data_IF_653346956544
#
_entry.id   IF_653346956544
#
_cell.length_a   1.000
_cell.length_b   1.000
_cell.length_c   1.000
_cell.angle_alpha   90.00
_cell.angle_beta   90.00
_cell.angle_gamma   90.00
#
_symmetry.space_group_name_H-M   'P 1'
#
loop_
_entity.id
_entity.type
_entity.pdbx_description
1 polymer ?
#
# COMPACT_ATOMS: atom_id res chain seq x y z
N UNK A 1 12.06 14.31 -29.22
CA UNK A 1 11.87 13.70 -27.92
C UNK A 1 12.49 14.20 -26.77
N UNK A 2 12.22 15.18 -25.72
CA UNK A 2 13.23 15.93 -24.90
C UNK A 2 13.42 15.39 -23.58
N UNK A 3 14.88 15.26 -23.37
CA UNK A 3 15.22 14.60 -21.81
C UNK A 3 14.11 15.25 -20.62
N UNK A 4 13.68 16.44 -20.94
CA UNK A 4 13.15 17.02 -19.67
C UNK A 4 11.83 16.13 -19.66
N UNK A 5 10.81 15.67 -20.35
CA UNK A 5 9.76 15.01 -20.44
C UNK A 5 9.72 13.59 -19.65
N UNK A 6 10.88 12.62 -18.97
CA UNK A 6 11.34 11.60 -19.18
C UNK A 6 11.52 11.86 -16.86
N UNK A 7 12.19 12.97 -16.94
CA UNK A 7 12.88 13.40 -15.03
C UNK A 7 11.26 14.07 -14.69
N UNK A 8 10.41 14.50 -15.16
CA UNK A 8 9.18 14.76 -14.81
C UNK A 8 8.16 13.49 -13.93
N UNK A 9 8.39 12.89 -15.26
CA UNK A 9 7.55 11.51 -14.80
C UNK A 9 8.24 10.62 -14.08
N UNK A 10 9.74 9.99 -14.14
CA UNK A 10 10.43 9.46 -12.96
C UNK A 10 10.04 9.96 -11.37
N UNK A 11 10.05 11.91 -11.15
CA UNK A 11 9.93 12.47 -10.21
C UNK A 11 8.16 11.91 -9.46
N UNK A 12 7.34 12.21 -10.18
CA UNK A 12 6.08 11.92 -9.71
C UNK A 12 5.88 10.09 -9.41
N UNK A 13 7.08 9.44 -10.02
CA UNK A 13 6.66 7.84 -9.76
C UNK A 13 7.29 7.95 -8.65
N UNK A 14 8.56 8.51 -8.12
CA UNK A 14 9.07 8.38 -6.83
C UNK A 14 8.29 8.97 -5.52
N UNK A 15 7.31 10.06 -6.01
CA UNK A 15 6.15 10.67 -5.06
C UNK A 15 5.21 9.54 -4.35
N UNK A 16 4.65 8.57 -6.16
CA UNK A 16 3.33 8.20 -5.76
C UNK A 16 3.96 6.86 -4.68
N UNK A 17 4.96 5.93 -4.83
CA UNK A 17 5.75 5.47 -4.25
C UNK A 17 6.21 5.41 -2.61
N UNK A 18 5.93 6.33 -2.38
CA UNK A 18 6.72 7.64 -1.03
C UNK A 18 5.16 7.30 -0.48
N UNK A 19 4.29 7.89 -1.21
CA UNK A 19 2.94 8.47 -0.65
C UNK A 19 2.23 6.84 -0.47
N UNK A 20 2.55 5.80 -1.05
CA UNK A 20 2.14 3.97 -0.88
C UNK A 20 2.57 4.01 0.47
N UNK A 21 4.08 3.79 0.47
CA UNK A 21 4.79 3.78 1.54
C UNK A 21 4.29 4.09 3.23
N UNK A 22 4.00 5.74 3.08
CA UNK A 22 3.65 6.32 3.97
C UNK A 22 2.19 5.99 4.20
N UNK A 23 1.59 5.74 3.49
CA UNK A 23 -0.48 5.31 3.70
C UNK A 23 -0.05 3.92 4.45
N UNK A 24 0.79 2.84 3.94
CA UNK A 24 1.76 1.73 4.50
C UNK A 24 1.26 1.81 6.39
N UNK A 25 2.27 2.48 6.30
CA UNK A 25 3.15 2.92 7.13
C UNK A 25 1.77 3.30 8.38
N UNK A 26 0.78 4.44 7.81
CA UNK A 26 0.11 5.06 8.80
C UNK A 26 -0.85 3.55 9.21
N UNK A 27 -1.17 2.91 7.87
CA UNK A 27 -2.03 1.66 8.14
C UNK A 27 -1.56 0.78 9.40
N UNK A 28 -0.40 0.04 9.53
CA UNK A 28 -0.20 -0.91 9.95
C UNK A 28 -0.75 -0.62 11.55
N UNK A 29 -0.54 0.18 12.01
CA UNK A 29 -0.93 0.93 13.55
C UNK A 29 -2.16 0.86 13.60
N UNK A 30 -3.36 1.59 12.37
CA UNK A 30 -4.72 1.33 12.04
C UNK A 30 -5.31 -0.16 12.56
N UNK A 31 -4.58 -0.76 11.73
CA UNK A 31 -4.56 -2.07 11.00
C UNK A 31 -4.97 -3.15 13.02
N UNK A 32 -3.48 -2.52 13.63
CA UNK A 32 -4.08 -3.11 14.98
C UNK A 32 -5.29 -2.69 15.95
N UNK A 33 -5.56 -1.46 16.04
CA UNK A 33 -6.33 -0.91 16.89
C UNK A 33 -7.61 -1.58 16.00
N UNK A 34 -8.07 -1.27 14.83
CA UNK A 34 -9.65 -2.60 14.19
C UNK A 34 -9.49 -3.66 15.00
N UNK A 35 -7.73 -4.38 14.48
CA UNK A 35 -7.98 -6.23 15.29
C UNK A 35 -8.77 -6.16 16.59
N UNK A 36 -7.62 -4.94 17.66
CA UNK A 36 -8.05 -4.85 18.95
C UNK A 36 -9.50 -4.48 19.35
N UNK A 37 -10.09 -3.33 18.86
CA UNK A 37 -11.60 -3.39 18.83
C UNK A 37 -12.41 -4.19 18.51
N UNK A 38 -11.92 -5.37 17.12
CA UNK A 38 -12.74 -6.43 16.72
C UNK A 38 -12.74 -7.27 18.07
N UNK A 39 -11.75 -7.66 18.88
CA UNK A 39 -11.43 -8.49 19.83
C UNK A 39 -12.23 -8.63 21.46
N UNK A 40 -11.70 -7.04 21.66
CA UNK A 40 -12.46 -6.44 23.13
C UNK A 40 -13.83 -5.75 22.96
N UNK A 41 -14.54 -5.49 21.87
CA UNK A 41 -15.56 -4.89 21.70
C UNK A 41 -15.31 -3.20 21.55
N UNK A 42 -15.97 -2.72 20.76
CA UNK A 42 -16.11 -1.65 19.98
C UNK A 42 -15.67 -0.37 21.35
N UNK A 43 -15.15 0.27 21.80
CA UNK A 43 -14.87 0.98 23.05
C UNK A 43 -14.36 2.08 22.49
N UNK A 44 -14.68 3.15 21.91
CA UNK A 44 -13.66 3.83 21.62
C UNK A 44 -13.49 5.05 22.78
N UNK A 45 -12.69 4.89 23.37
CA UNK A 45 -12.16 5.22 24.98
C UNK A 45 -11.01 6.15 24.58
N UNK A 46 -10.12 6.86 24.69
CA UNK A 46 -9.05 7.11 24.47
C UNK A 46 -7.66 6.65 25.32
N UNK A 47 -8.26 5.61 26.40
CA UNK A 47 -7.97 4.59 27.56
C UNK A 47 -7.12 3.50 26.89
N UNK A 48 -8.12 2.82 25.50
CA UNK A 48 -8.36 1.45 24.52
C UNK A 48 -6.65 1.84 23.92
N UNK A 49 -6.51 2.88 23.36
CA UNK A 49 -5.13 3.47 22.23
C UNK A 49 -4.01 3.45 23.34
N UNK A 50 -4.43 3.63 24.23
CA UNK A 50 -2.89 3.50 25.22
C UNK A 50 -2.63 2.33 25.66
N UNK A 51 -3.80 1.65 25.94
CA UNK A 51 -3.68 0.23 26.56
C UNK A 51 -3.51 -0.80 24.98
N UNK A 52 -3.87 -0.37 23.50
CA UNK A 52 -3.67 -1.46 22.71
C UNK A 52 -1.83 -0.77 22.44
N UNK A 53 -1.49 0.14 22.22
CA UNK A 53 -0.03 0.68 22.21
C UNK A 53 1.18 0.16 23.37
N UNK A 54 0.31 0.11 24.80
CA UNK A 54 1.26 -0.84 25.72
C UNK A 54 1.50 -1.82 25.78
N UNK A 55 0.30 -2.77 24.88
CA UNK A 55 0.36 -4.09 25.08
C UNK A 55 0.95 -4.57 23.47
N UNK A 56 0.60 -3.64 22.11
CA UNK A 56 1.41 -4.34 20.96
C UNK A 56 2.03 -3.26 20.54
N UNK A 57 2.81 -2.45 21.17
CA UNK A 57 3.62 -1.27 20.92
C UNK A 57 4.94 -1.95 19.99
N UNK A 58 5.67 -3.18 20.66
CA UNK A 58 6.68 -4.25 20.21
C UNK A 58 6.03 -4.50 19.38
N UNK A 59 5.12 -5.18 19.12
CA UNK A 59 4.89 -6.14 17.69
C UNK A 59 4.27 -5.15 16.20
N UNK A 60 3.70 -4.10 16.98
CA UNK A 60 3.59 -2.74 16.03
C UNK A 60 4.74 -1.97 15.29
N UNK A 61 5.91 -1.64 15.98
CA UNK A 61 7.47 -1.50 15.62
C UNK A 61 7.83 -2.43 15.08
N UNK A 62 7.92 -3.76 15.48
CA UNK A 62 8.27 -4.83 14.69
C UNK A 62 8.09 -5.25 13.20
N UNK A 63 6.21 -4.84 13.16
CA UNK A 63 5.78 -5.05 12.07
C UNK A 63 6.04 -3.65 11.12
N UNK A 64 6.61 -2.91 11.56
CA UNK A 64 6.79 -1.29 10.66
C UNK A 64 8.14 -1.81 10.35
N UNK A 65 9.14 -2.70 11.27
CA UNK A 65 10.11 -2.69 10.22
C UNK A 65 10.02 -3.47 9.21
N UNK A 66 9.71 -4.64 9.19
CA UNK A 66 9.66 -5.56 8.47
C UNK A 66 8.75 -5.49 6.87
N UNK A 67 8.12 -4.52 7.22
CA UNK A 67 7.09 -4.14 6.21
C UNK A 67 7.97 -3.28 5.59
N UNK A 68 8.90 -2.33 5.89
CA UNK A 68 9.61 -1.36 5.11
C UNK A 68 10.83 -2.49 4.78
N UNK A 69 11.56 -3.18 5.63
CA UNK A 69 12.32 -4.12 4.75
C UNK A 69 11.79 -4.58 3.62
N UNK A 70 10.88 -5.38 3.66
CA UNK A 70 9.81 -5.95 2.23
C UNK A 70 9.31 -4.94 1.61
N UNK A 71 8.98 -4.08 1.76
CA UNK A 71 8.72 -2.82 0.97
C UNK A 71 9.97 -2.60 -0.56
N UNK A 72 11.13 -2.48 0.55
CA UNK A 72 12.68 -2.35 -0.49
C UNK A 72 12.86 -4.03 -1.00
N UNK A 73 12.77 -4.94 -0.63
CA UNK A 73 13.57 -6.15 -1.08
C UNK A 73 12.30 -6.69 -2.33
N UNK A 74 10.86 -6.77 -2.08
CA UNK A 74 10.06 -6.91 -3.23
C UNK A 74 9.93 -6.11 -4.24
N UNK A 75 10.11 -4.38 -4.31
CA UNK A 75 9.67 -3.57 -4.53
C UNK A 75 8.29 -3.61 -5.12
N UNK A 76 7.54 -3.68 -3.63
CA UNK A 76 6.10 -3.73 -3.93
C UNK A 76 5.43 -1.99 -4.19
N UNK A 77 6.14 -1.43 -5.45
CA UNK A 77 5.39 -0.22 -5.57
C UNK A 77 4.47 -0.56 -6.73
N UNK A 78 5.07 -1.43 -7.40
CA UNK A 78 4.22 -2.27 -8.44
C UNK A 78 4.24 -1.69 -9.67
N UNK A 79 5.28 -0.65 -10.01
CA UNK A 79 4.96 0.92 -11.41
C UNK A 79 6.07 0.28 -12.05
N UNK A 80 7.38 -0.58 -11.76
CA UNK A 80 8.06 -1.03 -12.71
C UNK A 80 7.94 -1.91 -13.92
N UNK A 81 6.65 -2.87 -13.37
CA UNK A 81 7.08 -3.61 -14.19
C UNK A 81 5.35 -3.66 -15.31
N UNK A 82 4.73 -2.86 -15.23
CA UNK A 82 3.69 -2.72 -15.63
C UNK A 82 2.24 -2.70 -14.67
N UNK A 83 1.06 -2.27 -14.84
CA UNK A 83 0.37 -2.28 -13.46
C UNK A 83 -0.68 -3.11 -13.84
N UNK A 84 -0.38 -4.86 -13.42
CA UNK A 84 -1.63 -5.68 -13.71
C UNK A 84 -1.83 -6.29 -12.15
N UNK A 85 -3.28 -5.69 -11.95
CA UNK A 85 -3.96 -6.23 -10.83
C UNK A 85 -3.99 -7.39 -10.10
N UNK A 86 -3.44 -8.74 -10.95
CA UNK A 86 -3.05 -9.80 -10.89
C UNK A 86 -1.72 -9.96 -10.12
N UNK A 87 -0.61 -9.67 -10.77
CA UNK A 87 0.36 -9.34 -10.00
C UNK A 87 0.51 -8.62 -9.05
N UNK A 88 0.01 -7.74 -8.90
CA UNK A 88 0.13 -6.76 -7.38
C UNK A 88 -0.75 -7.50 -6.67
N UNK A 89 -1.54 -8.24 -6.88
CA UNK A 89 -2.36 -9.12 -5.67
C UNK A 89 -1.91 -10.36 -5.25
N UNK A 90 -1.16 -11.28 -6.07
CA UNK A 90 0.62 -11.75 -5.33
C UNK A 90 1.39 -11.53 -4.52
N UNK A 91 2.24 -10.32 -5.46
CA UNK A 91 3.13 -9.67 -4.08
C UNK A 91 2.71 -9.60 -2.91
N UNK A 92 1.33 -8.65 -3.32
CA UNK A 92 1.06 -8.55 -1.38
C UNK A 92 0.71 -9.69 -0.93
N UNK A 93 0.10 -10.59 -1.70
CA UNK A 93 -0.58 -11.88 -0.31
C UNK A 93 1.05 -12.57 0.17
N UNK A 94 2.10 -12.61 -1.01
CA UNK A 94 3.78 -12.82 -0.36
C UNK A 94 3.77 -12.00 0.58
N UNK A 95 4.28 -10.51 0.78
CA UNK A 95 4.58 -9.75 1.15
C UNK A 95 3.83 -10.08 2.76
N UNK A 96 2.32 -10.02 2.96
CA UNK A 96 1.57 -10.10 4.04
C UNK A 96 1.82 -11.44 4.29
N UNK A 97 2.13 -12.29 3.59
CA UNK A 97 2.18 -14.13 4.50
C UNK A 97 3.84 -13.68 5.18
N UNK A 98 4.71 -13.21 4.62
CA UNK A 98 6.37 -12.85 4.87
C UNK A 98 5.81 -11.99 6.24
N UNK A 99 5.02 -11.05 6.05
CA UNK A 99 5.27 -10.37 7.02
C UNK A 99 4.52 -11.41 8.55
N UNK A 100 3.24 -11.39 8.64
CA UNK A 100 2.78 -12.79 9.34
C UNK A 100 3.93 -13.72 9.92
N UNK A 101 4.36 -14.61 9.05
CA UNK A 101 5.44 -15.70 9.53
C UNK A 101 6.38 -14.85 10.07
N UNK A 102 7.04 -14.03 9.65
CA UNK A 102 8.22 -13.00 10.71
C UNK A 102 7.52 -12.77 11.59
N UNK A 103 6.44 -11.57 12.16
CA UNK A 103 5.76 -11.49 13.14
C UNK A 103 5.98 -13.09 14.24
N UNK A 104 5.15 -14.06 13.74
CA UNK A 104 5.08 -15.09 14.03
C UNK A 104 6.45 -15.65 15.17
N UNK A 105 7.41 -15.73 13.82
CA UNK A 105 8.42 -16.16 14.64
C UNK A 105 9.01 -15.37 15.71
N UNK A 106 9.10 -13.59 15.30
CA UNK A 106 9.76 -13.10 16.69
C UNK A 106 8.84 -12.90 17.77
N UNK A 107 7.64 -12.84 17.79
CA UNK A 107 6.40 -13.44 18.95
C UNK A 107 6.88 -14.69 19.42
N UNK A 108 7.04 -16.08 18.99
CA UNK A 108 8.06 -17.61 19.66
C UNK A 108 9.27 -17.18 20.27
N UNK A 109 10.07 -15.66 19.71
CA UNK A 109 11.42 -15.91 20.09
C UNK A 109 11.77 -14.76 21.41
N UNK A 110 10.04 -13.95 21.72
CA UNK A 110 10.05 -13.56 22.31
C UNK A 110 9.71 -13.92 23.50
N UNK A 111 8.73 -14.92 23.32
CA UNK A 111 8.12 -15.71 24.42
C UNK A 111 6.50 -14.52 24.64
N UNK A 112 6.62 -14.31 23.99
CA UNK A 112 5.24 -13.19 24.65
C UNK A 112 4.01 -14.11 23.43
N UNK A 113 3.72 -14.77 24.62
CA UNK A 113 1.91 -15.58 24.11
C UNK A 113 0.85 -14.33 23.46
N UNK A 114 1.09 -13.54 22.63
CA UNK A 114 0.15 -12.94 22.44
C UNK A 114 -0.87 -13.46 21.26
N UNK A 115 -2.08 -12.95 21.58
CA UNK A 115 -3.62 -13.60 21.59
C UNK A 115 -3.45 -13.77 19.76
N UNK A 116 -3.17 -15.42 19.45
CA UNK A 116 -4.04 -15.77 18.35
C UNK A 116 -4.29 -15.15 17.23
N UNK A 117 -5.84 -14.72 17.55
CA UNK A 117 -6.82 -14.53 16.93
C UNK A 117 -6.79 -13.06 16.54
N UNK A 118 -5.63 -12.08 17.48
CA UNK A 118 -5.70 -10.63 17.04
C UNK A 118 -4.58 -10.79 15.85
N UNK A 119 -3.75 -11.38 15.99
CA UNK A 119 -2.87 -11.74 15.28
C UNK A 119 -3.36 -12.00 13.96
N UNK A 120 -4.46 -13.23 13.71
CA UNK A 120 -5.66 -13.39 12.54
C UNK A 120 -6.14 -12.38 11.84
N UNK A 121 -7.04 -11.65 12.65
CA UNK A 121 -7.45 -10.11 12.24
C UNK A 121 -6.55 -9.19 11.64
N UNK A 122 -5.28 -9.22 12.35
CA UNK A 122 -4.45 -7.87 11.70
C UNK A 122 -3.90 -8.55 10.38
N UNK A 123 -3.55 -9.69 10.38
CA UNK A 123 -2.94 -10.43 8.84
C UNK A 123 -4.36 -9.81 7.68
N UNK A 124 -5.69 -10.03 8.37
CA UNK A 124 -7.00 -9.64 7.15
C UNK A 124 -6.93 -8.25 6.96
N UNK A 125 -6.74 -7.39 8.32
CA UNK A 125 -7.10 -5.90 7.97
C UNK A 125 -5.72 -5.37 6.82
N UNK A 126 -4.40 -6.34 6.98
CA UNK A 126 -3.53 -5.72 6.52
C UNK A 126 -3.00 -5.92 4.79
N UNK A 127 -4.10 -7.14 4.90
CA UNK A 127 -4.33 -7.53 3.58
C UNK A 127 -4.89 -6.17 2.55
N UNK A 128 -6.43 -6.41 3.28
CA UNK A 128 -7.69 -5.85 2.84
C UNK A 128 -7.05 -4.15 2.62
N UNK A 129 -6.38 -3.81 3.50
CA UNK A 129 -5.75 -2.38 3.90
C UNK A 129 -4.75 -2.17 2.59
N UNK A 130 -3.87 -2.48 2.39
CA UNK A 130 -2.67 -2.52 1.55
C UNK A 130 -3.52 -2.38 -0.15
N UNK A 131 -4.15 -3.50 -0.24
CA UNK A 131 -5.26 -3.90 -1.47
C UNK A 131 -5.71 -2.52 -2.00
N UNK A 132 -6.72 -2.13 -0.63
CA UNK A 132 -6.95 -0.57 -0.85
C UNK A 132 -6.66 0.82 -1.04
N UNK A 133 -5.16 0.38 -0.41
CA UNK A 133 -4.55 1.31 -0.86
C UNK A 133 -4.07 1.53 -2.22
N UNK A 134 -3.81 0.75 -2.77
CA UNK A 134 -3.31 0.45 -4.11
C UNK A 134 -4.46 0.50 -5.09
N UNK A 135 -5.50 -0.19 -4.45
CA UNK A 135 -6.60 0.38 -5.67
C UNK A 135 -7.09 1.79 -5.53
N UNK A 136 -7.27 2.83 -4.35
CA UNK A 136 -7.12 3.68 -4.77
C UNK A 136 -6.25 4.67 -5.36
N UNK A 137 -5.23 4.43 -5.43
CA UNK A 137 -3.76 5.14 -6.15
C UNK A 137 -4.23 4.79 -7.60
N UNK A 138 -4.34 3.24 -7.74
CA UNK A 138 -4.95 3.01 -8.70
C UNK A 138 -6.40 3.93 -9.55
N UNK A 139 -7.46 3.94 -9.35
CA UNK A 139 -8.72 4.17 -9.49
C UNK A 139 -8.25 6.27 -9.64
N UNK A 140 -7.58 6.57 -8.30
CA UNK A 140 -6.66 8.13 -9.20
C UNK A 140 -6.19 8.35 -10.01
N UNK A 141 -4.99 7.52 -10.51
CA UNK A 141 -4.38 7.63 -11.64
C UNK A 141 -5.10 7.36 -12.58
N UNK A 142 -5.93 6.45 -12.84
CA UNK A 142 -7.10 6.52 -14.06
C UNK A 142 -8.00 7.80 -13.95
N UNK A 143 -8.49 8.11 -13.13
CA UNK A 143 -9.19 8.84 -13.21
C UNK A 143 -8.38 10.32 -13.42
N UNK A 144 -7.31 10.90 -13.32
CA UNK A 144 -6.56 11.44 -13.73
C UNK A 144 -5.94 11.55 -15.40
N UNK A 145 -5.87 10.07 -15.71
CA UNK A 145 -5.54 9.97 -17.04
C UNK A 145 -6.74 10.19 -17.80
N UNK A 146 -7.92 9.73 -17.60
CA UNK A 146 -9.21 10.75 -18.36
C UNK A 146 -9.59 11.40 -18.45
N UNK A 147 -9.06 12.56 -17.05
CA UNK A 147 -9.12 13.79 -16.91
C UNK A 147 -8.31 14.36 -18.15
N UNK A 148 -6.96 14.08 -17.82
CA UNK A 148 -5.82 14.55 -18.97
C UNK A 148 -6.00 14.09 -20.36
N UNK A 149 -6.74 13.15 -20.90
CA UNK A 149 -7.41 12.88 -22.30
C UNK A 149 -8.52 13.40 -22.75
N UNK A 150 -9.59 14.09 -21.96
CA UNK A 150 -10.37 14.77 -22.10
C UNK A 150 -9.48 16.22 -22.60
N UNK A 151 -8.45 16.25 -22.05
CA UNK A 151 -7.48 18.09 -21.57
C UNK A 151 -7.25 18.40 -22.59
N UNK A 152 -6.11 17.61 -23.63
CA UNK A 152 -5.95 17.76 -24.99
C UNK A 152 -4.94 16.99 -25.94
N UNK A 153 -6.57 16.77 -26.76
CA UNK A 153 -5.98 16.29 -28.45
C UNK A 153 -6.80 17.69 -28.92
N UNK A 154 -5.89 18.99 -28.85
CA UNK A 154 -5.81 20.20 -30.20
C UNK A 154 -5.40 19.46 -30.89
N UNK A 155 -5.71 19.01 -31.79
CA UNK A 155 -4.32 18.73 -33.12
C UNK A 155 -4.35 20.15 -33.91
N UNK A 156 -3.54 21.14 -33.73
CA UNK A 156 -2.89 22.12 -33.76
C UNK A 156 -1.63 21.93 -34.97
N UNK A 157 -2.78 21.56 -36.07
CA UNK A 157 -1.96 21.05 -37.52
C UNK A 157 -2.45 20.60 -38.70
N UNK A 158 -3.77 21.47 -38.95
CA UNK A 158 -4.20 21.50 -40.33
C UNK A 158 -2.51 21.53 -41.72
N UNK A 159 -2.40 20.19 -41.39
CA UNK A 159 -1.89 20.36 -42.89
C UNK A 159 -2.55 18.75 -43.48
N UNK A 160 -2.85 18.73 -44.57
CA UNK A 160 -3.04 18.06 -45.93
C UNK A 160 -2.53 16.22 -45.55
N UNK A 161 -2.26 16.09 -44.76
CA UNK A 161 -2.36 14.39 -44.56
C UNK A 161 -3.00 13.31 -44.32
N UNK A 162 -4.45 13.87 -43.34
CA UNK A 162 -5.60 13.54 -43.10
C UNK A 162 -6.75 13.12 -44.07
N UNK A 163 -6.29 12.94 -45.40
CA UNK A 163 -7.14 12.47 -47.00
C UNK A 163 -6.43 11.08 -47.65
N UNK A 164 -5.44 10.37 -47.10
CA UNK A 164 -5.45 9.23 -47.51
C UNK A 164 -5.36 7.81 -46.75
N UNK A 165 -5.96 8.09 -45.53
CA UNK A 165 -6.39 6.65 -44.63
C UNK A 165 -7.81 6.15 -44.71
N UNK A 166 -8.97 6.19 -45.47
CA UNK A 166 -9.74 5.58 -45.94
C UNK A 166 -9.51 4.48 -46.30
#
# INVERSE_FOLDING_TARGET
MSRSTREFGFMRSRQIALLIWAADMLWVPLAFLLAYECRYGFSASPGTVRDCFSIFGESTLAALLIWSFLTLVMRLDGFEGGWTFRAVFSDLFVGVFLLMALLLADGYLSRVYQSRLVFFYFGCFSFAGFLLIRSLVWRMLCSRRFRTSLRRVVILGGGRIAKELS
#
